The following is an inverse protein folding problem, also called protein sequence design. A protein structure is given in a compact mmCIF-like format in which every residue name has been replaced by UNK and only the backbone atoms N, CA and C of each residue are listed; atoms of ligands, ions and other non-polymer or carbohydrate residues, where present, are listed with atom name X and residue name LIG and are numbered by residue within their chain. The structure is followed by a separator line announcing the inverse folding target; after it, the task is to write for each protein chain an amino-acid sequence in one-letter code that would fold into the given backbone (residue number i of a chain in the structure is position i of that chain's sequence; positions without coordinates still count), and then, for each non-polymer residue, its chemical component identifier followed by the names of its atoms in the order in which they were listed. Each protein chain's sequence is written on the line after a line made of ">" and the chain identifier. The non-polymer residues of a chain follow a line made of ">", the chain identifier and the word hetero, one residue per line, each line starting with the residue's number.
data_IF_055479273609
#
_entry.id   IF_055479273609
#
_cell.length_a   1.000
_cell.length_b   1.000
_cell.length_c   1.000
_cell.angle_alpha   90.00
_cell.angle_beta   90.00
_cell.angle_gamma   90.00
#
_symmetry.space_group_name_H-M   'P 1'
#
loop_
_entity.id
_entity.type
_entity.pdbx_description
1 polymer ?
#
# COMPACT_ATOMS: atom_id res chain seq x y z
N UNK A 1 25.19 -33.98 -14.21
CA UNK A 1 25.75 -32.65 -13.97
C UNK A 1 24.73 -31.78 -13.00
N UNK A 2 24.24 -31.89 -12.13
CA UNK A 2 23.60 -31.09 -11.37
C UNK A 2 23.82 -29.74 -11.51
N UNK A 3 22.25 -29.35 -12.13
CA UNK A 3 21.90 -27.94 -12.73
C UNK A 3 21.35 -26.92 -11.01
N UNK A 4 22.07 -25.99 -10.70
CA UNK A 4 21.88 -24.88 -10.10
C UNK A 4 20.59 -24.37 -10.49
N UNK A 5 19.60 -24.38 -9.67
CA UNK A 5 18.19 -23.52 -10.18
C UNK A 5 19.06 -22.29 -8.92
N UNK A 6 19.24 -21.39 -9.82
CA UNK A 6 19.55 -19.85 -9.49
C UNK A 6 18.04 -19.28 -9.17
N UNK A 7 17.48 -19.03 -8.21
CA UNK A 7 16.42 -18.62 -7.57
C UNK A 7 16.89 -17.00 -7.77
N UNK A 8 16.57 -16.30 -8.27
CA UNK A 8 16.49 -14.81 -8.44
C UNK A 8 16.04 -14.34 -6.65
N UNK A 9 16.91 -14.35 -5.71
CA UNK A 9 16.70 -14.03 -4.66
C UNK A 9 16.39 -12.28 -4.93
N UNK A 10 15.49 -12.30 -5.18
CA UNK A 10 14.67 -10.83 -4.97
C UNK A 10 15.10 -10.34 -3.44
N UNK A 11 16.52 -8.97 -3.46
CA UNK A 11 16.66 -8.57 -2.14
C UNK A 11 15.69 -7.92 -1.54
N UNK A 12 15.00 -8.76 -0.53
CA UNK A 12 13.57 -8.19 -0.15
C UNK A 12 14.69 -7.27 1.04
N UNK A 13 14.20 -5.94 0.67
CA UNK A 13 14.61 -5.26 1.99
C UNK A 13 14.40 -5.58 3.17
N UNK A 14 15.60 -5.20 4.31
CA UNK A 14 15.99 -5.28 5.52
C UNK A 14 14.79 -4.38 6.05
N UNK A 15 13.61 -5.52 6.62
CA UNK A 15 12.91 -4.80 7.59
C UNK A 15 12.17 -3.50 7.64
N UNK A 16 11.92 -2.90 6.52
CA UNK A 16 11.09 -1.52 6.98
C UNK A 16 9.99 -1.28 7.24
N UNK A 17 9.81 -1.23 9.25
CA UNK A 17 8.77 -1.13 10.05
C UNK A 17 7.99 -0.04 9.77
N UNK A 18 7.85 0.70 8.50
CA UNK A 18 7.42 1.86 8.03
C UNK A 18 7.83 2.99 9.79
N UNK A 19 6.57 4.06 9.81
CA UNK A 19 6.23 4.73 11.24
C UNK A 19 6.68 3.93 12.30
N UNK A 20 7.18 3.97 13.45
CA UNK A 20 7.71 3.25 14.16
C UNK A 20 6.03 2.50 15.25
N UNK A 21 5.92 1.56 15.16
CA UNK A 21 4.87 0.77 16.08
C UNK A 21 5.01 0.83 18.10
N UNK A 22 5.72 1.50 18.65
CA UNK A 22 5.50 2.02 20.19
C UNK A 22 6.98 0.94 20.35
N UNK A 23 7.01 0.97 21.66
CA UNK A 23 8.53 0.51 22.39
C UNK A 23 8.27 -0.59 23.16
N UNK A 24 7.35 -1.46 22.82
CA UNK A 24 6.91 -2.60 23.90
C UNK A 24 6.42 -3.81 22.86
N UNK A 25 7.08 -3.85 21.87
CA UNK A 25 6.96 -5.28 20.58
C UNK A 25 5.34 -5.68 20.08
N UNK A 26 4.44 -4.43 20.13
CA UNK A 26 3.30 -4.34 19.59
C UNK A 26 2.14 -3.88 20.40
N UNK A 27 1.51 -2.87 20.05
CA UNK A 27 0.25 -1.85 21.16
C UNK A 27 0.80 -0.93 21.76
N UNK A 28 2.08 -0.46 21.19
CA UNK A 28 3.00 0.82 21.92
C UNK A 28 2.67 1.89 21.92
N UNK A 29 2.08 3.11 21.99
CA UNK A 29 1.90 4.26 21.53
C UNK A 29 3.12 4.55 20.60
N UNK A 30 2.93 4.61 19.00
CA UNK A 30 3.99 4.87 18.15
C UNK A 30 3.51 6.22 17.59
N UNK A 31 4.38 6.18 16.29
CA UNK A 31 4.20 7.33 15.20
C UNK A 31 2.78 7.32 14.54
N UNK A 32 2.41 6.16 14.31
CA UNK A 32 1.56 5.46 13.53
C UNK A 32 0.03 5.66 14.02
N UNK A 33 0.02 5.33 15.89
CA UNK A 33 -0.92 5.46 16.50
C UNK A 33 -1.22 7.29 16.41
N UNK A 34 -0.10 8.00 16.65
CA UNK A 34 0.07 9.14 16.51
C UNK A 34 -0.45 9.93 15.25
N UNK A 35 -0.63 9.55 14.22
CA UNK A 35 -1.03 10.54 13.08
C UNK A 35 -2.03 9.85 12.61
N UNK A 36 -2.62 8.85 13.25
CA UNK A 36 -4.21 8.34 13.42
C UNK A 36 -4.84 8.94 14.29
N UNK A 37 -4.31 9.37 15.82
CA UNK A 37 -5.00 10.05 16.49
C UNK A 37 -5.33 11.55 16.52
N UNK A 38 -4.26 11.99 15.41
CA UNK A 38 -4.71 13.51 15.13
C UNK A 38 -5.65 13.61 13.95
N UNK A 39 -5.30 12.58 13.26
CA UNK A 39 -6.22 12.88 11.78
C UNK A 39 -8.03 12.02 12.47
N UNK A 40 -8.48 11.66 13.71
CA UNK A 40 -9.28 11.14 14.50
C UNK A 40 -9.87 12.68 14.99
N UNK A 41 -8.80 13.48 15.63
CA UNK A 41 -9.39 14.45 16.33
C UNK A 41 -9.74 15.69 15.13
N UNK A 42 -9.17 15.38 13.88
CA UNK A 42 -8.92 16.76 13.27
C UNK A 42 -10.31 16.20 12.21
N UNK A 43 -10.70 14.96 12.17
CA UNK A 43 -12.29 14.58 11.16
C UNK A 43 -13.12 15.50 11.74
N UNK A 44 -13.41 15.41 13.64
CA UNK A 44 -14.52 15.63 14.11
C UNK A 44 -15.28 14.70 14.14
N UNK A 45 -15.17 13.20 13.28
CA UNK A 45 -15.86 12.22 13.79
C UNK A 45 -16.30 11.71 15.30
N UNK A 46 -17.32 11.07 15.35
CA UNK A 46 -17.48 10.09 16.90
C UNK A 46 -17.56 8.39 16.28
N UNK A 47 -18.07 8.45 15.42
CA UNK A 47 -18.34 6.78 15.05
C UNK A 47 -17.47 5.85 15.58
N UNK A 48 -16.45 6.05 15.51
CA UNK A 48 -15.26 4.90 15.54
C UNK A 48 -14.85 4.99 17.42
N UNK A 49 -14.81 3.67 17.52
CA UNK A 49 -13.18 3.22 19.45
C UNK A 49 -12.28 3.68 18.66
N UNK A 50 -11.74 4.42 19.27
CA UNK A 50 -10.55 4.93 19.33
C UNK A 50 -9.28 4.19 19.62
N UNK A 51 -9.68 3.36 20.82
CA UNK A 51 -9.07 2.56 21.58
C UNK A 51 -8.89 1.13 20.17
N UNK A 52 -9.55 0.93 19.65
CA UNK A 52 -9.83 -0.63 18.94
C UNK A 52 -8.88 0.14 17.32
N UNK A 53 -9.07 1.57 16.99
CA UNK A 53 -8.53 1.78 16.09
C UNK A 53 -6.91 1.99 16.03
N UNK A 54 -6.24 2.39 17.02
CA UNK A 54 -5.26 2.88 17.76
C UNK A 54 -4.63 1.44 17.46
N UNK A 55 -4.86 0.18 18.01
CA UNK A 55 -4.46 -0.80 18.67
C UNK A 55 -4.03 -1.81 17.70
N UNK A 56 -4.75 -1.66 16.19
CA UNK A 56 -4.78 -2.54 14.92
C UNK A 56 -4.03 -1.58 14.09
N UNK A 57 -3.20 -0.33 14.26
CA UNK A 57 -2.38 0.22 13.53
C UNK A 57 -1.21 -0.33 13.45
N UNK A 58 -0.61 -1.44 14.40
CA UNK A 58 0.85 -1.95 14.23
C UNK A 58 0.66 -3.28 13.54
N UNK A 59 -0.78 -3.72 13.26
CA UNK A 59 -1.09 -5.02 12.59
C UNK A 59 -0.21 -5.61 11.46
N UNK A 60 -0.22 -4.60 10.52
CA UNK A 60 0.48 -4.95 9.81
C UNK A 60 2.23 -5.17 9.61
N UNK A 61 2.79 -4.90 11.04
CA UNK A 61 4.11 -4.87 10.80
C UNK A 61 4.39 -6.35 11.77
N UNK A 62 3.05 -6.66 12.66
CA UNK A 62 3.26 -7.47 14.08
C UNK A 62 2.54 -8.53 13.73
N UNK A 63 1.24 -8.52 13.47
CA UNK A 63 0.44 -9.62 13.39
C UNK A 63 1.00 -10.40 11.96
N UNK A 64 0.70 -10.01 10.96
CA UNK A 64 0.89 -10.45 9.39
C UNK A 64 2.15 -10.17 8.52
N UNK A 65 3.15 -9.69 9.11
CA UNK A 65 4.41 -9.52 8.59
C UNK A 65 4.58 -9.98 6.96
N UNK A 66 4.69 -11.20 7.12
CA UNK A 66 4.81 -11.98 5.84
C UNK A 66 4.57 -11.80 4.37
N UNK A 67 2.96 -11.27 5.28
CA UNK A 67 1.88 -11.54 3.77
C UNK A 67 1.64 -9.91 3.07
N UNK A 68 2.50 -9.14 3.88
CA UNK A 68 2.26 -7.88 3.90
C UNK A 68 3.56 -6.96 3.22
N UNK A 69 4.86 -7.18 3.59
CA UNK A 69 5.82 -6.63 3.13
C UNK A 69 5.51 -5.92 1.94
N UNK A 70 4.94 -6.18 0.55
CA UNK A 70 4.50 -5.85 -0.41
C UNK A 70 3.60 -4.71 -0.33
N UNK A 71 3.10 -4.74 0.78
CA UNK A 71 1.96 -3.50 0.82
C UNK A 71 2.35 -1.57 1.41
N UNK A 72 3.21 -2.03 2.23
CA UNK A 72 4.44 -0.83 2.88
C UNK A 72 4.40 -0.24 1.95
N UNK A 73 4.52 -0.26 0.62
CA UNK A 73 5.38 0.59 -0.02
C UNK A 73 4.69 1.06 -1.49
N UNK A 74 5.12 2.25 -1.73
CA UNK A 74 4.37 2.74 -3.30
C UNK A 74 5.52 3.06 -4.00
N UNK A 75 6.40 1.86 -4.90
CA UNK A 75 7.34 2.64 -5.85
C UNK A 75 6.84 2.32 -6.85
N UNK A 76 7.32 2.97 -8.09
CA UNK A 76 7.01 3.08 -9.52
C UNK A 76 7.97 1.50 -10.00
N UNK A 77 8.38 1.07 -9.12
CA UNK A 77 9.40 -0.18 -9.96
C UNK A 77 9.53 -1.13 -8.71
N UNK A 78 8.54 -1.91 -8.42
CA UNK A 78 8.67 -3.03 -7.12
C UNK A 78 7.46 -2.86 -6.87
N UNK A 79 7.63 -2.81 -4.79
CA UNK A 79 6.62 -3.20 -4.46
C UNK A 79 5.77 -2.20 -4.03
N UNK A 80 4.49 -2.01 -4.65
CA UNK A 80 3.65 -1.06 -4.42
C UNK A 80 2.11 -1.46 -4.31
N UNK A 81 2.05 -2.07 -3.69
CA UNK A 81 0.44 -2.14 -2.70
C UNK A 81 0.06 -2.02 -2.08
N UNK A 82 0.30 -0.83 -1.32
CA UNK A 82 0.02 0.38 -0.59
C UNK A 82 -1.31 0.90 -1.14
N UNK A 83 -1.39 1.22 -1.92
CA UNK A 83 -2.35 2.15 -2.20
C UNK A 83 -3.93 0.96 -2.17
N UNK A 84 -4.03 -0.10 -2.70
CA UNK A 84 -4.43 -1.32 -2.98
C UNK A 84 -5.46 -1.75 -1.63
N UNK A 85 -3.97 -1.79 -1.00
CA UNK A 85 -4.13 -2.50 0.70
C UNK A 85 -5.41 -1.33 1.45
N UNK A 86 -4.90 0.34 1.10
CA UNK A 86 -5.73 1.42 1.85
C UNK A 86 -7.18 1.02 1.06
N UNK A 87 -7.17 0.88 -0.05
CA UNK A 87 -8.83 0.51 -0.75
C UNK A 87 -9.48 -1.22 -0.48
N UNK A 88 -8.89 -1.80 0.16
CA UNK A 88 -9.47 -2.66 0.21
C UNK A 88 -10.05 -2.74 2.08
N UNK A 89 -9.26 -1.98 2.67
CA UNK A 89 -9.81 -2.02 4.23
C UNK A 89 -10.55 -0.91 4.51
N UNK A 90 -10.40 0.25 3.23
CA UNK A 90 -11.29 1.12 3.25
C UNK A 90 -12.65 0.56 2.70
N UNK A 91 -12.67 -0.21 1.82
CA UNK A 91 -14.03 -0.64 1.41
C UNK A 91 -14.46 -1.43 2.66
N UNK A 92 -13.81 -2.86 3.47
CA UNK A 92 -14.11 -3.36 4.73
C UNK A 92 -14.46 -2.31 5.54
N UNK A 93 -14.11 -0.98 6.23
CA UNK A 93 -14.63 -0.23 6.98
C UNK A 93 -15.71 0.14 6.67
N UNK A 94 -16.24 0.41 5.29
CA UNK A 94 -17.55 1.26 4.73
C UNK A 94 -18.51 -0.22 5.24
N UNK A 95 -18.28 -1.31 4.68
CA UNK A 95 -19.29 -2.74 5.09
C UNK A 95 -19.55 -2.74 6.43
N UNK A 96 -18.35 -2.39 7.23
CA UNK A 96 -18.99 -2.91 8.54
C UNK A 96 -19.39 -1.82 9.49
N UNK A 97 -19.19 0.02 9.11
CA UNK A 97 -19.93 0.83 9.37
C UNK A 97 -21.36 0.98 8.59
N UNK A 98 -21.76 0.30 7.52
CA UNK A 98 -23.45 0.12 6.79
C UNK A 98 -24.01 -0.95 7.89
N UNK A 99 -23.07 -1.99 8.35
CA UNK A 99 -24.12 -3.31 9.16
C UNK A 99 -23.71 -2.82 10.23
N UNK A 100 -23.60 -1.37 11.15
CA UNK A 100 -23.72 -1.17 12.64
C UNK A 100 -22.61 -1.52 13.24
N UNK A 101 -21.49 -2.29 12.90
CA UNK A 101 -20.18 -3.36 13.21
C UNK A 101 -19.50 -1.93 13.63
N UNK A 102 -19.17 -1.19 14.22
CA UNK A 102 -18.23 -0.05 14.65
C UNK A 102 -16.84 -0.65 15.63
N UNK A 103 -16.56 -1.95 15.86
CA UNK A 103 -15.71 -2.14 16.07
C UNK A 103 -15.05 -2.79 14.94
N UNK A 104 -15.22 -3.29 14.40
CA UNK A 104 -14.84 -3.96 12.89
C UNK A 104 -14.32 -2.78 12.19
N UNK A 105 -15.47 -1.82 11.78
CA UNK A 105 -15.09 -0.50 11.07
C UNK A 105 -13.96 -0.02 11.68
N UNK A 106 -13.56 0.39 12.99
CA UNK A 106 -12.73 0.67 14.17
C UNK A 106 -11.35 -0.12 13.50
N UNK A 107 -11.21 -1.39 13.18
CA UNK A 107 -10.14 -2.23 13.68
C UNK A 107 -9.79 -1.84 11.66
N UNK A 108 -10.84 -2.11 11.14
CA UNK A 108 -10.15 -1.83 9.76
C UNK A 108 -9.54 -0.22 9.17
N UNK A 109 -9.89 0.80 10.11
CA UNK A 109 -9.65 2.15 10.33
C UNK A 109 -8.51 1.95 10.24
N UNK A 110 -7.81 1.35 11.82
CA UNK A 110 -6.16 1.67 12.26
C UNK A 110 -5.49 0.74 11.10
N UNK A 111 -5.80 -1.03 10.51
CA UNK A 111 -4.94 -1.25 9.33
C UNK A 111 -5.01 -0.61 8.52
N UNK A 112 -5.86 0.29 7.40
CA UNK A 112 -6.02 1.38 6.56
C UNK A 112 -4.83 2.44 6.56
N UNK A 113 -5.10 2.63 8.29
CA UNK A 113 -4.15 3.69 8.17
C UNK A 113 -2.94 3.98 8.43
N UNK A 114 -2.84 2.53 8.46
CA UNK A 114 -0.76 2.44 8.55
C UNK A 114 -0.84 2.16 7.14
N UNK A 115 -1.22 1.65 6.50
CA UNK A 115 -0.41 1.40 4.66
C UNK A 115 -0.35 3.40 4.22
N UNK A 116 -2.10 4.18 4.80
CA UNK A 116 -1.58 5.58 3.90
C UNK A 116 -0.87 6.22 4.78
N UNK A 117 -0.26 6.49 6.27
CA UNK A 117 0.49 7.01 6.67
C UNK A 117 2.23 6.29 6.04
N UNK A 118 2.14 5.25 5.54
CA UNK A 118 3.53 4.71 4.94
C UNK A 118 4.09 5.16 4.01
N UNK A 119 3.25 5.65 3.26
CA UNK A 119 3.38 6.40 1.81
C UNK A 119 3.44 7.83 2.07
N UNK A 120 3.72 8.33 3.27
CA UNK A 120 4.45 9.68 3.84
C UNK A 120 5.59 9.62 4.66
N UNK A 121 5.98 8.31 4.67
CA UNK A 121 7.81 8.37 4.93
C UNK A 121 8.49 8.38 3.36
N UNK A 122 9.47 9.14 2.96
CA UNK A 122 10.20 8.84 2.14
C UNK A 122 10.52 7.56 1.12
N UNK A 123 11.46 7.08 2.19
CA UNK A 123 11.77 5.74 1.79
C UNK A 123 10.68 4.95 1.13
N UNK A 124 9.85 4.57 1.58
CA UNK A 124 8.28 3.67 1.48
C UNK A 124 7.37 4.13 0.12
N UNK A 125 8.11 5.49 -0.79
CA UNK A 125 7.58 5.68 -2.09
C UNK A 125 8.65 6.12 -2.96
N UNK A 126 10.00 5.58 -2.47
CA UNK A 126 11.27 5.45 -3.62
C UNK A 126 12.38 4.35 -2.82
N UNK A 127 12.76 3.52 -3.56
CA UNK A 127 13.72 2.75 -2.96
C UNK A 127 15.12 2.63 -3.83
N UNK A 128 16.45 2.83 -2.94
CA UNK A 128 17.55 3.00 -2.77
C UNK A 128 18.63 2.57 -2.01
N UNK A 129 19.41 1.03 -2.68
CA UNK A 129 19.54 0.23 -1.91
C UNK A 129 20.88 0.56 -0.85
N UNK A 130 21.71 1.53 -1.29
CA UNK A 130 22.55 2.37 -1.10
C UNK A 130 22.02 3.06 0.40
N UNK A 131 20.65 3.43 0.50
CA UNK A 131 19.83 3.97 1.68
C UNK A 131 19.23 3.43 3.01
N UNK A 132 19.50 1.70 2.36
CA UNK A 132 18.66 0.92 3.66
C UNK A 132 19.35 1.19 4.50
N UNK A 133 21.08 1.38 4.93
CA UNK A 133 21.43 2.11 6.23
C UNK A 133 20.91 3.00 7.16
N UNK A 134 20.20 3.96 6.16
CA UNK A 134 19.73 5.14 7.38
C UNK A 134 18.10 4.99 6.89
N UNK A 135 17.41 3.86 6.80
CA UNK A 135 15.87 3.73 6.58
C UNK A 135 15.83 3.55 8.21
N UNK A 136 16.22 2.86 8.68
CA UNK A 136 15.85 1.86 10.01
C UNK A 136 15.95 3.36 11.38
N UNK A 137 17.17 3.95 10.81
CA UNK A 137 17.98 5.23 12.28
C UNK A 137 16.81 5.87 12.06
N UNK A 138 16.24 6.78 10.41
CA UNK A 138 14.98 7.63 10.58
C UNK A 138 13.99 7.88 11.09
N UNK A 139 13.42 6.11 10.99
CA UNK A 139 11.94 6.07 11.70
C UNK A 139 12.30 6.02 13.24
N UNK A 140 12.76 5.43 13.36
CA UNK A 140 13.10 5.46 15.73
C UNK A 140 13.52 6.87 15.58
N UNK A 141 14.06 7.58 15.23
CA UNK A 141 14.44 9.05 15.16
C UNK A 141 12.99 9.98 15.47
N UNK A 142 12.37 9.62 13.88
CA UNK A 142 11.30 10.33 14.19
C UNK A 142 9.90 9.80 15.34
N UNK A 143 10.02 8.64 15.55
CA UNK A 143 9.38 7.93 16.59
C UNK A 143 9.64 8.38 17.99
N UNK A 144 10.77 8.96 18.51
CA UNK A 144 11.29 9.88 19.57
C UNK A 144 10.55 10.61 19.43
N UNK A 145 9.87 11.36 18.85
CA UNK A 145 8.70 12.54 19.15
C UNK A 145 7.43 12.44 19.48
N UNK A 146 7.13 11.01 19.16
CA UNK A 146 5.49 10.65 19.19
C UNK A 146 5.19 9.80 20.47
N UNK A 147 5.31 10.20 21.36
CA UNK A 147 5.13 8.71 22.78
C UNK A 147 4.03 9.05 23.19
N UNK A 148 2.97 9.82 23.12
CA UNK A 148 1.70 10.55 23.52
C UNK A 148 1.21 11.32 22.08
N UNK A 149 0.10 10.98 22.51
CA UNK A 149 -1.64 11.78 22.20
C UNK A 149 -1.16 13.57 21.64
N UNK A 150 -0.77 13.87 22.58
CA UNK A 150 -0.08 15.42 22.94
C UNK A 150 1.67 15.71 22.18
N UNK A 151 2.47 14.69 21.95
CA UNK A 151 3.61 15.32 21.57
C UNK A 151 3.31 16.06 20.24
N UNK A 152 4.52 16.83 19.74
CA UNK A 152 4.63 17.20 19.08
C UNK A 152 3.21 17.52 17.96
N UNK A 153 1.70 17.89 18.48
CA UNK A 153 0.73 18.21 18.13
C UNK A 153 1.09 19.14 16.79
N UNK A 154 1.72 20.29 17.17
CA UNK A 154 2.00 21.92 16.59
C UNK A 154 3.08 21.02 15.38
N UNK A 155 3.19 19.92 15.07
CA UNK A 155 3.96 19.64 13.43
C UNK A 155 2.81 19.50 12.49
N UNK A 156 1.41 18.87 12.97
CA UNK A 156 0.49 18.98 11.69
C UNK A 156 0.22 20.57 11.77
N UNK A 157 0.24 20.39 10.60
CA UNK A 157 -0.51 22.20 10.05
C UNK A 157 -1.68 21.60 9.33
N UNK A 158 -3.10 21.82 9.93
CA UNK A 158 -4.33 21.68 9.61
C UNK A 158 -4.92 22.27 8.21
N UNK A 159 -5.44 21.76 7.64
CA UNK A 159 -6.23 22.41 6.33
C UNK A 159 -7.66 21.92 6.09
N UNK A 160 -8.48 22.91 5.37
CA UNK A 160 -9.86 22.38 4.77
C UNK A 160 -9.95 20.71 4.47
N UNK A 161 -10.94 20.58 4.63
CA UNK A 161 -11.03 18.76 4.23
C UNK A 161 -11.44 18.80 2.75
N UNK A 162 -10.99 18.16 1.59
CA UNK A 162 -11.02 17.79 0.93
C UNK A 162 -12.01 16.11 0.46
N UNK A 163 -12.61 16.40 -1.01
CA UNK A 163 -13.63 15.19 -0.50
C UNK A 163 -12.44 13.77 -1.24
N UNK A 164 -13.10 13.18 -0.97
CA UNK A 164 -12.36 11.57 -1.32
C UNK A 164 -13.09 10.71 -2.14
N UNK A 165 -13.02 11.15 -3.24
CA UNK A 165 -13.79 10.51 -4.66
C UNK A 165 -13.34 9.19 -5.07
N UNK A 166 -12.23 8.65 -4.81
CA UNK A 166 -11.57 7.48 -5.05
C UNK A 166 -10.35 7.53 -3.55
N UNK A 167 -10.10 6.60 -2.91
CA UNK A 167 -9.13 6.36 -2.14
C UNK A 167 -7.99 5.65 -2.30
N UNK A 168 -7.80 4.66 -2.97
CA UNK A 168 -6.42 4.37 -4.11
C UNK A 168 -6.04 5.31 -4.49
N UNK A 169 -6.75 6.30 -5.48
CA UNK A 169 -6.38 7.08 -6.48
C UNK A 169 -5.29 8.37 -5.52
N UNK A 170 -6.25 8.84 -3.79
CA UNK A 170 -5.80 9.28 -2.71
C UNK A 170 -4.73 8.97 -2.61
N UNK A 171 -4.39 7.86 -1.87
CA UNK A 171 -3.50 6.82 -1.91
C UNK A 171 -1.85 7.69 -3.10
N UNK A 172 -2.26 7.82 -4.11
CA UNK A 172 -1.67 7.67 -5.11
C UNK A 172 -0.85 8.87 -5.19
N UNK A 173 -2.19 9.89 -5.33
CA UNK A 173 -1.54 10.76 -5.41
C UNK A 173 -0.60 11.57 -4.26
N UNK A 174 -0.93 11.05 -2.86
CA UNK A 174 -0.27 11.38 -1.49
C UNK A 174 1.25 10.64 -1.55
N UNK A 175 1.21 9.69 -2.55
CA UNK A 175 2.81 8.96 -2.66
C UNK A 175 3.96 9.75 -3.43
N UNK A 176 2.91 10.02 -3.98
CA UNK A 176 3.92 11.19 -5.10
C UNK A 176 4.26 12.32 -5.03
N UNK A 177 3.19 12.88 -4.04
CA UNK A 177 3.69 13.94 -3.51
C UNK A 177 4.68 13.97 -2.06
N UNK A 178 4.57 12.97 -1.67
CA UNK A 178 5.97 12.22 -0.59
C UNK A 178 7.02 12.09 -1.68
N UNK A 179 6.99 11.25 -2.37
CA UNK A 179 8.38 11.00 -3.48
C UNK A 179 9.11 12.50 -3.81
N UNK A 180 8.15 13.48 -4.23
CA UNK A 180 8.44 14.42 -4.73
C UNK A 180 9.59 15.26 -3.66
N UNK A 181 9.80 14.74 -2.63
CA UNK A 181 10.83 15.61 -1.55
C UNK A 181 11.95 14.65 -1.66
N UNK A 182 12.01 13.51 -1.88
CA UNK A 182 12.76 12.28 -1.59
C UNK A 182 14.37 12.67 -1.74
N UNK A 183 14.46 13.19 -2.75
CA UNK A 183 15.91 13.79 -3.30
C UNK A 183 16.63 14.84 -2.23
N UNK A 184 15.78 15.60 -1.69
CA UNK A 184 16.28 16.84 -1.21
C UNK A 184 16.27 16.04 0.68
N UNK A 185 15.35 15.46 1.11
CA UNK A 185 14.90 14.49 2.32
C UNK A 185 16.40 13.47 2.37
N UNK A 186 16.79 12.88 1.44
CA UNK A 186 18.27 11.97 1.71
C UNK A 186 19.14 12.43 1.95
N UNK A 187 19.71 13.72 0.87
CA UNK A 187 20.49 14.61 0.21
C UNK A 187 20.77 15.25 2.53
N UNK A 188 20.02 15.08 2.65
CA UNK A 188 19.79 16.16 4.06
C UNK A 188 20.23 15.01 5.03
N UNK A 189 19.54 14.19 5.29
CA UNK A 189 19.49 12.98 6.36
C UNK A 189 20.51 12.52 5.78
N UNK A 190 21.70 12.48 5.25
CA UNK A 190 22.92 11.36 4.77
C UNK A 190 23.95 12.47 5.36
N UNK A 191 24.11 13.98 5.28
CA UNK A 191 24.74 14.66 5.36
C UNK A 191 24.93 14.90 7.18
N UNK A 192 23.52 15.02 7.27
CA UNK A 192 23.71 16.12 8.67
C UNK A 192 22.83 15.35 9.98
N UNK A 193 22.30 14.10 9.68
CA UNK A 193 21.25 13.26 9.76
C UNK A 193 19.63 14.11 10.36
N UNK A 194 18.86 14.46 11.27
CA UNK A 194 17.44 15.55 11.79
C UNK A 194 18.06 16.34 11.90
N UNK A 195 18.44 17.26 10.45
CA UNK A 195 18.71 18.71 10.45
C UNK A 195 17.10 19.48 10.33
N UNK A 196 16.99 20.43 9.82
CA UNK A 196 16.08 21.65 9.60
C UNK A 196 15.64 21.42 8.88
N UNK A 197 16.11 20.81 7.38
CA UNK A 197 15.74 20.44 5.83
C UNK A 197 14.69 19.06 6.49
N UNK A 198 15.84 17.99 7.11
CA UNK A 198 14.51 17.00 7.45
C UNK A 198 13.50 17.12 8.37
N UNK A 199 13.15 18.09 9.53
CA UNK A 199 12.82 18.35 9.94
C UNK A 199 11.07 18.85 9.47
N UNK A 200 11.56 19.92 8.21
CA UNK A 200 10.57 20.41 7.70
C UNK A 200 9.56 19.40 6.66
N UNK A 201 10.81 18.71 6.24
CA UNK A 201 9.74 17.74 4.81
C UNK A 201 9.36 16.99 6.05
N UNK A 202 9.81 15.84 6.87
CA UNK A 202 8.80 15.25 8.07
C UNK A 202 7.96 16.14 8.68
N UNK A 203 7.63 17.08 8.87
CA UNK A 203 6.32 18.00 9.54
C UNK A 203 5.38 18.23 8.21
N UNK A 204 5.93 17.97 6.88
CA UNK A 204 4.85 18.01 5.66
C UNK A 204 4.18 17.20 5.48
N UNK A 205 5.01 15.90 5.56
CA UNK A 205 4.72 14.56 5.19
C UNK A 205 3.73 14.04 6.01
N UNK A 206 3.54 14.13 7.83
CA UNK A 206 3.19 13.90 8.74
C UNK A 206 1.90 15.21 8.36
N UNK A 207 2.03 16.18 8.22
CA UNK A 207 0.55 16.79 7.79
C UNK A 207 -0.09 16.32 6.58
N UNK A 208 0.53 15.86 5.66
CA UNK A 208 -0.60 14.87 4.35
C UNK A 208 -0.87 13.35 4.90
N UNK A 209 -0.03 12.66 5.77
CA UNK A 209 -1.11 11.67 6.71
C UNK A 209 -1.91 11.76 7.54
N UNK A 210 -2.19 12.83 8.38
CA UNK A 210 -3.28 13.03 9.13
C UNK A 210 -3.81 13.87 8.89
N UNK A 211 -3.63 14.64 7.64
CA UNK A 211 -4.60 15.48 6.98
C UNK A 211 -5.63 14.37 5.79
N UNK A 212 -4.94 13.69 5.36
CA UNK A 212 -5.44 12.82 4.24
C UNK A 212 -5.89 11.82 4.89
N UNK A 213 -6.13 11.29 5.94
CA UNK A 213 -6.69 10.22 6.83
C UNK A 213 -8.49 10.92 7.40
N UNK A 214 -8.19 12.11 7.51
CA UNK A 214 -9.13 13.20 8.23
C UNK A 214 -10.35 13.21 7.31
N UNK A 215 -9.68 13.16 6.00
CA UNK A 215 -10.61 12.85 4.68
C UNK A 215 -11.33 12.07 4.57
N UNK A 216 -10.51 10.58 4.84
CA UNK A 216 -11.05 9.45 4.74
C UNK A 216 -11.92 8.95 5.67
N UNK A 217 -11.52 9.10 7.30
CA UNK A 217 -12.27 9.01 8.08
C UNK A 217 -14.23 9.56 8.06
N UNK A 218 -13.81 10.64 7.85
CA UNK A 218 -14.89 11.30 7.38
C UNK A 218 -15.85 10.77 6.25
N UNK A 219 -15.28 10.15 5.21
CA UNK A 219 -16.12 9.52 3.88
C UNK A 219 -16.68 8.22 4.44
N UNK A 220 -15.56 7.36 5.27
CA UNK A 220 -16.31 6.32 5.48
C UNK A 220 -18.13 6.46 5.97
N UNK A 221 -18.89 7.00 6.83
CA UNK A 221 -19.97 7.41 6.81
C UNK A 221 -20.79 7.19 5.61
N UNK A 222 -20.37 8.26 4.89
CA UNK A 222 -20.87 8.58 3.61
C UNK A 222 -20.96 7.61 2.58
N UNK A 223 -20.12 6.06 2.89
CA UNK A 223 -19.80 5.26 1.86
C UNK A 223 -19.40 6.30 0.01
N UNK A 224 -18.97 7.06 0.15
CA UNK A 224 -17.82 7.34 -1.01
C UNK A 224 -16.45 7.20 -0.88
N UNK A 225 -15.93 7.51 -1.96
CA UNK A 225 -14.73 6.93 -2.31
C UNK A 225 -14.39 5.37 -2.16
N UNK A 226 -15.21 4.50 -2.20
CA UNK A 226 -14.79 3.05 -2.25
C UNK A 226 -14.23 2.95 -3.94
N UNK A 227 -13.73 2.44 -4.31
CA UNK A 227 -12.91 2.59 -5.75
C UNK A 227 -13.71 1.09 -6.28
N UNK A 228 -14.01 1.58 -7.41
CA UNK A 228 -14.38 0.21 -8.15
C UNK A 228 -13.39 -0.58 -8.53
N UNK A 229 -13.76 -2.26 -8.87
CA UNK A 229 -12.88 -3.25 -9.24
C UNK A 229 -12.20 -2.65 -10.86
N UNK A 230 -12.90 -1.85 -11.55
CA UNK A 230 -12.43 -1.15 -13.08
C UNK A 230 -12.99 -2.36 -14.02
N UNK A 231 -13.11 -2.68 -15.52
CA UNK A 231 -12.75 -3.70 -15.84
C UNK A 231 -11.88 -3.79 -16.47
N UNK A 232 -11.87 -5.20 -16.29
CA UNK A 232 -10.62 -5.80 -16.63
C UNK A 232 -10.66 -6.73 -18.46
N UNK A 233 -9.27 -6.41 -19.35
CA UNK A 233 -9.35 -6.82 -20.47
C UNK A 233 -7.64 -7.84 -20.41
N UNK A 234 -8.07 -9.14 -20.22
CA UNK A 234 -6.69 -9.94 -20.20
C UNK A 234 -6.11 -10.02 -21.86
N UNK A 235 -4.63 -9.86 -22.00
CA UNK A 235 -3.87 -11.11 -23.13
C UNK A 235 -2.62 -11.33 -22.89
N UNK A 236 -1.83 -11.61 -24.21
CA UNK A 236 -0.65 -12.67 -24.36
C UNK A 236 0.20 -11.81 -24.80
N UNK A 237 1.15 -11.91 -24.69
CA UNK A 237 2.27 -11.35 -25.33
C UNK A 237 2.79 -12.28 -26.77
N UNK A 238 2.81 -13.95 -26.32
CA UNK A 238 3.03 -14.67 -27.38
C UNK A 238 1.72 -15.71 -26.86
N UNK A 239 0.87 -15.98 -27.86
CA UNK A 239 0.34 -17.19 -27.85
C UNK A 239 0.36 -18.06 -28.07
N UNK A 240 1.40 -18.55 -28.66
CA UNK A 240 2.46 -19.37 -28.90
C UNK A 240 3.68 -19.65 -28.32
N UNK A 241 3.54 -20.40 -26.89
CA UNK A 241 4.96 -20.31 -26.05
C UNK A 241 5.30 -22.00 -26.15
N UNK A 242 6.88 -21.87 -26.01
CA UNK A 242 7.59 -23.48 -26.41
C UNK A 242 7.23 -23.97 -24.71
N UNK A 243 7.83 -25.18 -24.41
CA UNK A 243 8.25 -25.70 -23.30
C UNK A 243 9.07 -25.46 -22.70
N UNK A 244 9.63 -25.05 -20.98
CA UNK A 244 10.69 -24.87 -20.41
C UNK A 244 10.59 -23.29 -21.07
N UNK A 245 9.89 -22.24 -21.29
CA UNK A 245 9.90 -20.65 -21.48
C UNK A 245 8.92 -20.10 -20.93
N UNK A 246 9.25 -19.08 -21.01
CA UNK A 246 8.40 -18.02 -20.41
C UNK A 246 7.40 -17.43 -20.96
N UNK A 247 6.23 -17.35 -20.50
CA UNK A 247 5.15 -16.69 -21.15
C UNK A 247 4.65 -15.59 -20.50
N UNK A 248 4.13 -14.92 -20.64
CA UNK A 248 3.76 -13.30 -20.60
C UNK A 248 2.34 -12.68 -20.63
N UNK A 249 1.29 -12.72 -19.71
CA UNK A 249 0.13 -12.13 -19.69
C UNK A 249 0.20 -11.28 -19.05
N UNK A 250 -0.81 -9.86 -20.15
CA UNK A 250 -1.22 -8.55 -19.43
C UNK A 250 -2.77 -8.09 -18.99
N UNK A 251 -2.74 -7.96 -18.17
CA UNK A 251 -4.33 -7.09 -18.07
C UNK A 251 -4.49 -5.81 -17.66
N UNK A 252 -5.18 -5.27 -19.25
CA UNK A 252 -5.21 -3.56 -18.66
C UNK A 252 -6.95 -3.40 -17.53
N UNK A 253 -6.85 -2.61 -17.12
CA UNK A 253 -7.93 -2.12 -15.97
C UNK A 253 -8.44 -0.75 -16.54
N UNK A 254 -9.25 -0.63 -16.56
CA UNK A 254 -9.78 0.87 -16.82
C UNK A 254 -11.08 0.77 -16.51
N UNK A 255 -11.38 2.32 -15.84
CA UNK A 255 -12.60 2.83 -15.53
C UNK A 255 -14.00 2.37 -16.50
N UNK A 256 -15.18 2.98 -16.04
CA UNK A 256 -16.57 3.04 -16.53
C UNK A 256 -16.33 4.30 -17.92
N UNK A 257 -15.16 4.96 -17.77
CA UNK A 257 -14.95 6.08 -19.19
C UNK A 257 -13.70 5.36 -20.36
N UNK A 258 -13.48 4.30 -19.45
CA UNK A 258 -12.10 3.70 -20.49
C UNK A 258 -11.07 4.06 -20.13
N UNK A 259 -10.93 5.19 -19.06
CA UNK A 259 -9.25 5.44 -18.85
C UNK A 259 -8.94 4.59 -17.83
N UNK A 260 -6.82 3.91 -17.99
CA UNK A 260 -6.39 3.44 -16.96
C UNK A 260 -6.57 3.41 -15.90
N UNK A 261 -6.30 2.57 -14.91
CA UNK A 261 -7.17 2.34 -13.02
C UNK A 261 -5.22 2.16 -12.89
N UNK A 262 -4.66 3.12 -12.32
CA UNK A 262 -3.50 2.54 -11.46
C UNK A 262 -3.82 1.86 -9.70
N UNK A 263 -2.94 1.14 -9.49
CA UNK A 263 -2.92 0.21 -8.56
C UNK A 263 -4.14 -0.70 -7.88
N UNK A 264 -4.06 -0.93 -9.17
CA UNK A 264 -5.31 -2.47 -8.84
C UNK A 264 -4.55 -3.42 -8.99
N UNK A 265 -4.73 -4.39 -7.82
CA UNK A 265 -4.18 -5.44 -7.72
C UNK A 265 -5.11 -6.80 -8.67
N UNK A 266 -4.12 -7.56 -9.44
CA UNK A 266 -4.60 -8.32 -10.41
C UNK A 266 -4.06 -9.62 -10.45
N UNK A 267 -4.48 -10.72 -10.14
CA UNK A 267 -4.68 -11.67 -9.60
C UNK A 267 -4.38 -12.76 -11.48
N UNK A 268 -3.39 -13.45 -11.45
CA UNK A 268 -3.28 -14.19 -12.79
C UNK A 268 -3.35 -15.74 -12.44
N UNK A 269 -4.25 -16.26 -13.20
CA UNK A 269 -4.00 -18.15 -12.32
C UNK A 269 -3.76 -18.67 -13.84
N UNK A 270 -2.48 -19.83 -13.63
CA UNK A 270 -1.98 -20.36 -14.84
C UNK A 270 -2.04 -21.69 -14.74
N UNK A 271 -3.25 -22.31 -15.66
CA UNK A 271 -3.57 -23.35 -15.21
C UNK A 271 -2.41 -24.66 -16.12
N UNK A 272 -1.11 -24.86 -15.62
CA UNK A 272 0.37 -25.68 -15.86
C UNK A 272 -0.93 -26.65 -15.64
N UNK A 273 -0.08 -28.05 -16.41
CA UNK A 273 0.31 -29.29 -16.70
C UNK A 273 0.08 -29.96 -14.98
N UNK A 274 1.39 -29.12 -14.11
CA UNK A 274 1.75 -29.36 -12.66
C UNK A 274 0.69 -29.03 -12.29
N UNK A 275 -0.37 -27.82 -12.60
CA UNK A 275 -1.28 -27.39 -11.45
C UNK A 275 -1.55 -25.90 -11.34
N UNK A 276 -2.51 -25.37 -11.06
CA UNK A 276 -2.55 -23.78 -11.09
C UNK A 276 -1.59 -23.01 -10.23
N UNK A 277 -0.64 -22.54 -11.19
CA UNK A 277 0.31 -21.22 -10.46
C UNK A 277 -0.44 -20.52 -10.35
N UNK A 278 -0.40 -19.56 -9.38
CA UNK A 278 -1.16 -18.03 -8.55
C UNK A 278 0.15 -16.57 -8.91
N UNK A 279 0.12 -16.14 -9.39
CA UNK A 279 0.76 -14.62 -10.01
C UNK A 279 0.03 -13.53 -9.46
N UNK A 280 0.57 -12.77 -9.11
CA UNK A 280 0.59 -11.06 -8.74
C UNK A 280 0.92 -9.63 -9.28
N UNK A 281 -0.18 -8.99 -9.82
CA UNK A 281 0.84 -7.97 -10.30
C UNK A 281 -0.37 -6.73 -10.24
N UNK A 282 0.08 -5.39 -9.64
CA UNK A 282 -0.54 -4.39 -9.86
C UNK A 282 -0.68 -3.17 -10.90
N UNK A 283 -1.50 -2.92 -11.17
CA UNK A 283 -1.40 -2.18 -12.66
C UNK A 283 -0.57 -1.15 -12.80
N UNK A 284 0.10 -0.35 -13.44
CA UNK A 284 0.72 0.72 -13.32
C UNK A 284 -0.02 2.05 -13.63
N UNK A 285 0.51 3.02 -13.84
CA UNK A 285 -0.20 4.37 -14.76
C UNK A 285 -0.74 4.10 -15.55
N UNK A 286 -0.50 3.02 -16.62
CA UNK A 286 -0.84 2.70 -17.95
C UNK A 286 -2.14 1.85 -17.67
N UNK A 287 -2.35 1.32 -16.60
CA UNK A 287 -3.74 0.57 -15.89
C UNK A 287 -3.15 -0.84 -16.51
N UNK A 288 -1.91 -1.09 -16.40
CA UNK A 288 -1.88 -2.46 -17.06
C UNK A 288 -0.75 -3.56 -15.92
N UNK A 289 -1.36 -4.60 -15.36
CA UNK A 289 -0.41 -5.25 -14.57
C UNK A 289 0.39 -6.61 -15.22
N UNK A 290 1.02 -7.05 -15.51
CA UNK A 290 1.68 -7.98 -16.06
C UNK A 290 2.44 -9.15 -14.96
N UNK A 291 1.85 -10.49 -15.82
CA UNK A 291 2.57 -11.47 -14.98
C UNK A 291 3.63 -12.19 -16.30
N UNK A 292 4.71 -13.39 -15.49
CA UNK A 292 5.43 -13.59 -16.31
C UNK A 292 5.49 -15.12 -15.74
N UNK A 293 5.20 -15.98 -15.73
CA UNK A 293 5.37 -17.85 -15.82
C UNK A 293 6.16 -18.34 -16.51
N UNK A 294 7.38 -18.93 -15.60
CA UNK A 294 7.89 -20.43 -16.69
C UNK A 294 7.07 -21.16 -16.60
N UNK A 295 6.65 -22.29 -17.81
CA UNK A 295 5.86 -22.97 -18.18
C UNK A 295 5.86 -24.62 -18.03
N UNK A 296 7.27 -24.61 -17.77
CA UNK A 296 7.67 -25.98 -17.73
C UNK A 296 7.61 -27.00 -17.92
N UNK A 297 7.39 -28.09 -18.20
CA UNK A 297 7.61 -29.58 -19.32
C UNK A 297 5.76 -29.46 -20.24
N UNK A 298 5.27 -27.72 -20.23
CA UNK A 298 3.48 -28.30 -20.93
C UNK A 298 3.76 -28.80 -22.06
N UNK A 299 2.64 -30.24 -22.41
CA UNK A 299 2.43 -30.80 -23.43
C UNK A 299 2.08 -29.70 -25.18
N UNK A 300 3.01 -29.74 -26.09
CA UNK A 300 2.94 -28.88 -27.06
C UNK A 300 1.13 -29.18 -27.85
N UNK A 301 0.57 -28.36 -28.26
CA UNK A 301 -0.81 -27.89 -28.77
C UNK A 301 -1.78 -28.45 -27.78
N UNK A 302 -1.29 -27.96 -26.14
CA UNK A 302 -2.45 -27.53 -25.19
C UNK A 302 -2.91 -26.03 -25.68
N UNK A 303 -4.18 -25.85 -25.21
CA UNK A 303 -4.35 -24.48 -25.08
C UNK A 303 -4.86 -24.63 -23.45
N UNK A 304 -4.02 -23.25 -23.20
CA UNK A 304 -4.18 -22.74 -21.81
C UNK A 304 -4.85 -21.69 -21.96
N UNK A 305 -5.94 -21.78 -21.03
CA UNK A 305 -6.28 -20.22 -20.66
C UNK A 305 -6.38 -19.71 -18.95
N UNK A 306 -5.33 -18.22 -19.35
CA UNK A 306 -5.11 -17.89 -17.73
C UNK A 306 -5.97 -16.34 -17.54
N UNK A 307 -6.42 -16.19 -16.32
CA UNK A 307 -7.30 -16.13 -15.83
C UNK A 307 -6.92 -14.82 -15.35
N UNK A 308 -7.09 -13.29 -15.44
CA UNK A 308 -6.66 -12.80 -14.56
C UNK A 308 -7.96 -11.97 -13.82
N UNK A 309 -7.67 -11.67 -12.62
CA UNK A 309 -8.73 -11.08 -11.46
C UNK A 309 -8.45 -10.17 -10.67
N UNK A 310 -9.30 -9.15 -10.32
CA UNK A 310 -9.40 -8.02 -9.12
C UNK A 310 -10.33 -7.78 -8.67
N UNK A 311 -10.75 -8.03 -6.87
CA UNK A 311 -11.73 -7.88 -6.17
C UNK A 311 -11.59 -6.69 -5.59
N UNK A 312 -11.19 -5.58 -5.78
CA UNK A 312 -11.61 -4.52 -4.86
C UNK A 312 -12.62 -3.91 -5.24
N UNK A 313 -13.37 -3.65 -3.92
CA UNK A 313 -14.87 -3.15 -4.04
C UNK A 313 -15.93 -3.86 -5.01
N UNK A 314 -15.46 -4.77 -5.26
CA UNK A 314 -16.33 -5.64 -5.64
C UNK A 314 -15.39 -6.57 -6.99
N UNK A 315 -15.97 -7.50 -7.85
CA UNK A 315 -14.86 -8.60 -8.61
C UNK A 315 -15.50 -7.96 -9.88
N UNK A 316 -14.05 -7.97 -10.33
CA UNK A 316 -13.80 -8.46 -12.31
C UNK A 316 -12.95 -9.19 -12.73
N UNK A 317 -12.89 -9.64 -13.46
CA UNK A 317 -12.51 -10.74 -14.21
C UNK A 317 -12.53 -11.09 -15.65
N UNK A 318 -11.54 -11.22 -16.28
CA UNK A 318 -11.10 -11.53 -17.80
C UNK A 318 -10.15 -12.96 -17.99
N UNK A 319 -10.85 -13.45 -19.26
CA UNK A 319 -10.20 -14.33 -19.63
C UNK A 319 -9.69 -14.27 -21.08
#
# INVERSE_FOLDING_TARGET
>A
MILAIAAIAVLAPTHALAWENGGDDGNGYGTHDWVLDQAITLSGESWMSRSDALLATDDPDKVFPAADLPNHHYNTTGSNGAAQSVADWYYEAVVAYREGDMTRASYCLGVLSHYYSDICVPFHTYYEVENDDIHLPYEWEVGSYHRSPADAAGWITPRGRLAVTDVRQKTIVTASETRATYSAFVSAYRAYGFNSTVASITKANLSRAANGLADVIKSIPLGVGVPGPGTLSASMDDVYVGPNTYATAFALCVDDVGQPVEGVRVKFSWPLAAGILSDEAITGVDGIAKSRVLLGNEPIGTVMTVVASATSGGESSST
#
